data_IF_680505843790
#
_entry.id   IF_680505843790
#
_cell.length_a   1.000
_cell.length_b   1.000
_cell.length_c   1.000
_cell.angle_alpha   90.00
_cell.angle_beta   90.00
_cell.angle_gamma   90.00
#
_symmetry.space_group_name_H-M   'P 1'
#
loop_
_entity.id
_entity.type
_entity.pdbx_description
1 polymer ?
#
# COMPACT_ATOMS: atom_id res chain seq x y z
N UNK A 1 17.00 -8.13 -22.06
CA UNK A 1 17.86 -7.19 -22.42
C UNK A 1 17.28 -6.26 -22.74
N UNK A 2 16.79 -6.28 -24.22
CA UNK A 2 16.26 -5.50 -24.99
C UNK A 2 15.07 -4.25 -24.04
N UNK A 3 14.58 -4.79 -23.67
CA UNK A 3 13.24 -4.33 -23.07
C UNK A 3 13.43 -3.10 -21.75
N UNK A 4 14.69 -3.45 -20.94
CA UNK A 4 15.05 -2.95 -19.99
C UNK A 4 16.05 -1.47 -20.63
N UNK A 5 16.84 -1.56 -21.80
CA UNK A 5 17.88 -0.90 -21.84
C UNK A 5 17.21 0.43 -22.55
N UNK A 6 15.83 0.85 -23.49
CA UNK A 6 15.54 1.89 -22.63
C UNK A 6 14.50 2.54 -22.36
N UNK A 7 13.79 1.73 -20.91
CA UNK A 7 13.82 2.48 -19.84
C UNK A 7 14.65 3.22 -18.86
N UNK A 8 15.92 2.13 -18.95
CA UNK A 8 16.93 2.33 -17.90
C UNK A 8 17.72 3.41 -18.75
N UNK A 9 18.07 3.85 -19.93
CA UNK A 9 18.76 5.00 -20.78
C UNK A 9 17.73 6.46 -20.26
N UNK A 10 16.21 5.89 -20.51
CA UNK A 10 15.31 7.49 -20.43
C UNK A 10 15.84 7.78 -19.20
N UNK A 11 15.82 6.85 -17.55
CA UNK A 11 16.12 6.81 -16.61
C UNK A 11 17.37 7.84 -16.26
N UNK A 12 18.44 7.02 -16.25
CA UNK A 12 19.75 7.37 -16.36
C UNK A 12 19.74 8.80 -16.90
N UNK A 13 19.45 9.19 -18.24
CA UNK A 13 19.14 10.74 -18.70
C UNK A 13 18.44 11.65 -17.91
N UNK A 14 17.69 10.98 -16.81
CA UNK A 14 17.01 12.27 -16.31
C UNK A 14 17.72 12.54 -14.62
N UNK A 15 19.04 11.34 -14.59
CA UNK A 15 20.26 11.79 -13.38
C UNK A 15 20.94 12.76 -13.57
N UNK A 16 21.40 13.82 -12.74
CA UNK A 16 22.14 14.77 -13.18
C UNK A 16 23.81 14.02 -12.75
N UNK A 17 24.82 14.26 -13.74
CA UNK A 17 25.72 13.75 -13.59
C UNK A 17 26.13 12.59 -13.72
N UNK A 18 25.66 11.82 -14.26
CA UNK A 18 25.99 10.48 -14.57
C UNK A 18 26.29 10.28 -15.96
N UNK A 19 27.55 9.62 -16.36
CA UNK A 19 27.87 9.22 -17.34
C UNK A 19 27.83 7.83 -17.43
N UNK A 20 27.15 7.37 -17.66
CA UNK A 20 27.27 5.96 -17.81
C UNK A 20 25.72 5.22 -18.59
N UNK A 21 25.95 4.56 -19.47
CA UNK A 21 25.25 3.99 -20.75
C UNK A 21 24.22 2.90 -19.89
N UNK A 22 23.27 3.06 -20.48
CA UNK A 22 21.98 1.78 -20.19
C UNK A 22 22.60 0.40 -19.82
N UNK A 23 23.73 -0.31 -20.74
CA UNK A 23 23.99 -1.11 -20.63
C UNK A 23 25.08 -1.49 -19.85
N UNK A 24 26.27 -0.74 -19.70
CA UNK A 24 26.87 -1.06 -18.75
C UNK A 24 26.78 -0.87 -17.51
N UNK A 25 25.22 0.26 -17.00
CA UNK A 25 24.36 0.12 -15.78
C UNK A 25 24.16 -1.24 -15.39
N UNK A 26 23.09 -1.96 -16.49
CA UNK A 26 22.53 -2.91 -15.90
C UNK A 26 23.78 -4.11 -15.83
N UNK A 27 24.82 -3.92 -16.49
CA UNK A 27 25.90 -5.18 -16.67
C UNK A 27 26.38 -4.84 -14.86
N UNK A 28 26.71 -3.87 -14.34
CA UNK A 28 27.30 -3.41 -13.08
C UNK A 28 26.06 -3.96 -11.64
N UNK A 29 25.00 -3.84 -12.38
CA UNK A 29 24.04 -3.94 -11.24
C UNK A 29 23.83 -5.38 -11.30
N UNK A 30 23.82 -6.37 -12.73
CA UNK A 30 23.72 -7.89 -12.24
C UNK A 30 24.98 -8.69 -12.15
N UNK A 31 26.25 -7.88 -11.98
CA UNK A 31 27.33 -8.41 -11.77
C UNK A 31 27.81 -8.08 -10.59
N UNK A 32 27.75 -6.88 -10.14
CA UNK A 32 28.95 -6.20 -9.04
C UNK A 32 27.53 -5.78 -7.46
N UNK A 33 26.41 -5.43 -7.89
CA UNK A 33 25.85 -4.85 -6.81
C UNK A 33 24.55 -6.26 -5.95
N UNK A 34 24.90 -7.45 -6.70
CA UNK A 34 23.74 -8.59 -5.92
C UNK A 34 22.25 -7.97 -5.73
N UNK A 35 21.96 -7.09 -6.65
CA UNK A 35 20.65 -6.78 -7.08
C UNK A 35 19.48 -7.60 -7.94
N UNK A 36 19.94 -7.63 -9.03
CA UNK A 36 20.18 -8.50 -10.31
C UNK A 36 20.98 -9.27 -10.48
N UNK A 37 20.16 -10.21 -11.15
CA UNK A 37 20.76 -11.45 -11.87
C UNK A 37 20.32 -11.77 -13.22
N UNK A 38 21.15 -12.73 -14.17
CA UNK A 38 21.16 -13.57 -15.20
C UNK A 38 20.34 -14.55 -14.96
N UNK A 39 18.92 -14.69 -15.68
CA UNK A 39 18.03 -16.02 -15.56
C UNK A 39 18.28 -16.43 -17.20
N UNK A 40 19.08 -15.88 -17.68
CA UNK A 40 19.37 -16.59 -19.12
C UNK A 40 20.42 -15.08 -20.25
N UNK A 41 21.11 -15.71 -21.49
CA UNK A 41 21.58 -14.87 -21.97
C UNK A 41 20.84 -13.64 -22.21
N UNK A 42 19.42 -13.23 -22.40
CA UNK A 42 18.69 -12.05 -22.49
C UNK A 42 17.95 -11.43 -21.34
N UNK A 43 18.16 -11.97 -20.28
CA UNK A 43 17.09 -11.93 -19.21
C UNK A 43 17.73 -11.07 -18.04
N UNK A 44 16.89 -10.66 -16.91
CA UNK A 44 17.25 -9.90 -15.61
C UNK A 44 16.20 -10.35 -14.74
N UNK A 45 16.53 -10.59 -13.99
CA UNK A 45 15.72 -10.94 -12.87
C UNK A 45 15.96 -10.56 -10.93
N UNK A 46 15.47 -10.14 -10.10
CA UNK A 46 15.68 -9.88 -9.10
C UNK A 46 16.33 -11.00 -8.34
N UNK A 47 17.64 -11.08 -7.84
CA UNK A 47 17.97 -12.15 -6.44
C UNK A 47 17.51 -12.80 -5.80
N UNK A 48 16.67 -11.97 -5.29
CA UNK A 48 15.97 -12.05 -4.40
C UNK A 48 14.47 -11.72 -4.29
N UNK A 49 13.24 -12.84 -4.27
CA UNK A 49 11.82 -11.76 -4.18
C UNK A 49 11.76 -10.81 -3.29
N UNK A 50 12.29 -10.64 -1.62
CA UNK A 50 12.22 -9.45 -1.16
C UNK A 50 12.86 -8.16 -1.59
N UNK A 51 13.65 -8.33 -2.26
CA UNK A 51 14.29 -7.12 -3.58
C UNK A 51 12.96 -6.61 -4.28
N UNK A 52 12.24 -7.54 -4.93
CA UNK A 52 11.31 -7.39 -6.05
C UNK A 52 10.24 -6.59 -5.18
N UNK A 53 9.73 -7.14 -4.35
CA UNK A 53 8.70 -7.10 -3.33
C UNK A 53 8.89 -5.34 -2.96
N UNK A 54 10.01 -5.49 -2.42
CA UNK A 54 10.38 -4.47 -1.77
C UNK A 54 10.55 -3.05 -2.75
N UNK A 55 11.06 -2.88 -3.58
CA UNK A 55 11.11 -2.04 -5.25
C UNK A 55 9.92 -1.50 -5.77
N UNK A 56 9.12 -2.64 -5.74
CA UNK A 56 7.69 -2.64 -6.64
C UNK A 56 6.72 -2.15 -5.34
N UNK A 57 7.01 -2.35 -3.85
CA UNK A 57 6.24 -1.73 -2.86
C UNK A 57 6.76 0.07 -2.97
N UNK A 58 8.19 0.69 -2.98
CA UNK A 58 8.45 1.58 -3.13
C UNK A 58 8.27 2.18 -4.71
N UNK A 59 7.93 1.70 -5.63
CA UNK A 59 7.39 2.17 -7.32
C UNK A 59 6.03 2.68 -6.73
N UNK A 60 4.86 1.51 -6.34
CA UNK A 60 3.74 1.83 -6.01
C UNK A 60 3.27 3.13 -5.22
N UNK A 61 4.29 2.92 -4.37
CA UNK A 61 4.14 4.54 -3.46
C UNK A 61 4.50 5.80 -4.12
N UNK A 62 5.21 5.80 -5.10
CA UNK A 62 5.72 6.74 -5.28
C UNK A 62 4.81 7.08 -6.46
N UNK A 63 4.46 6.70 -7.29
CA UNK A 63 3.64 6.37 -8.27
C UNK A 63 1.72 6.76 -8.26
N UNK A 64 1.63 6.11 -6.76
CA UNK A 64 -0.22 6.23 -6.14
C UNK A 64 0.21 7.52 -5.67
N UNK A 65 1.19 8.64 -5.20
CA UNK A 65 0.64 10.05 -4.73
C UNK A 65 0.93 10.24 -6.05
N UNK A 66 0.65 10.33 -7.00
CA UNK A 66 0.85 10.96 -8.07
C UNK A 66 -0.56 10.64 -8.63
N UNK A 67 -0.79 9.60 -8.53
CA UNK A 67 -2.08 9.20 -9.86
C UNK A 67 -2.96 7.88 -8.87
N UNK A 68 -4.15 8.18 -7.94
CA UNK A 68 -4.85 7.48 -7.71
C UNK A 68 -5.28 5.80 -8.32
N UNK A 69 -5.00 5.57 -9.10
CA UNK A 69 -5.49 4.77 -9.99
C UNK A 69 -4.47 3.51 -10.05
N UNK A 70 -3.46 4.10 -9.38
CA UNK A 70 -2.23 2.80 -8.93
C UNK A 70 -2.79 2.47 -7.76
N UNK A 71 -3.27 2.90 -6.54
CA UNK A 71 -3.83 2.64 -5.16
C UNK A 71 -5.07 1.80 -5.55
N UNK A 72 -5.89 2.11 -6.63
CA UNK A 72 -7.32 1.30 -6.91
C UNK A 72 -7.11 -0.09 -7.60
N UNK A 73 -5.99 0.29 -8.58
CA UNK A 73 -5.31 -1.58 -8.87
C UNK A 73 -5.16 -2.02 -8.04
N UNK A 74 -4.22 -1.80 -7.27
CA UNK A 74 -3.52 -2.87 -6.08
C UNK A 74 -4.51 -2.87 -4.72
N UNK A 75 -5.73 -2.49 -4.71
CA UNK A 75 -6.60 -2.50 -4.01
C UNK A 75 -7.48 -3.85 -4.47
N UNK A 76 -7.63 -3.84 -5.71
CA UNK A 76 -8.22 -5.54 -6.33
C UNK A 76 -7.39 -6.03 -6.16
N UNK A 77 -6.27 -6.24 -5.58
CA UNK A 77 -5.33 -6.99 -4.91
C UNK A 77 -5.15 -7.24 -3.53
N UNK A 78 -6.07 -6.85 -2.96
CA UNK A 78 -5.95 -6.97 -1.07
C UNK A 78 -5.86 -7.85 -0.73
N UNK A 79 -6.21 -9.13 -1.07
CA UNK A 79 -6.38 -10.46 -0.89
C UNK A 79 -5.62 -11.41 -1.29
N UNK A 80 -4.75 -10.91 -2.17
CA UNK A 80 -4.19 -11.97 -2.85
C UNK A 80 -2.66 -11.98 -2.48
N UNK A 81 -2.60 -13.31 -1.67
CA UNK A 81 -1.00 -13.79 -1.46
C UNK A 81 -0.02 -13.03 -1.75
N UNK A 82 0.16 -13.20 -3.24
CA UNK A 82 1.30 -12.80 -4.03
C UNK A 82 1.26 -11.37 -3.87
N UNK A 83 0.37 -10.79 -3.24
CA UNK A 83 1.10 -9.02 -3.06
C UNK A 83 0.84 -8.58 -1.79
N UNK A 84 0.96 -9.47 -0.95
CA UNK A 84 0.63 -9.42 0.99
C UNK A 84 2.04 -8.27 1.24
N UNK A 85 2.95 -9.20 0.78
CA UNK A 85 4.40 -8.03 0.91
C UNK A 85 4.55 -6.64 0.83
N UNK A 86 4.21 -6.86 -0.44
CA UNK A 86 4.50 -5.26 -1.55
C UNK A 86 3.24 -4.43 -0.34
N UNK A 87 2.03 -4.82 -0.23
CA UNK A 87 1.56 -4.08 0.63
C UNK A 87 1.59 -3.85 1.80
N UNK A 88 2.18 -4.35 2.58
CA UNK A 88 2.81 -4.20 3.93
C UNK A 88 3.83 -3.36 3.90
N UNK A 89 4.92 -3.63 3.06
CA UNK A 89 6.02 -3.01 2.91
C UNK A 89 5.94 -1.86 2.30
N UNK A 90 4.62 -1.04 1.31
CA UNK A 90 4.58 -0.13 1.08
C UNK A 90 4.08 0.82 2.23
N UNK A 91 2.95 0.48 3.12
CA UNK A 91 2.18 1.03 4.18
C UNK A 91 3.27 0.95 4.96
N UNK A 92 3.99 0.46 5.81
CA UNK A 92 5.62 0.71 6.49
C UNK A 92 6.43 1.84 6.23
N UNK A 93 6.58 2.24 5.15
CA UNK A 93 7.23 3.73 4.63
C UNK A 93 6.62 4.66 5.18
N UNK A 94 7.91 5.76 5.58
CA UNK A 94 7.15 6.90 6.31
C UNK A 94 6.68 8.37 5.30
N UNK A 95 7.52 8.34 4.60
CA UNK A 95 7.58 10.10 4.15
C UNK A 95 7.26 10.10 2.70
N UNK A 96 5.99 10.45 1.98
CA UNK A 96 4.96 10.02 3.08
C UNK A 96 4.03 9.19 3.31
N UNK A 97 3.32 8.80 4.69
CA UNK A 97 2.99 7.78 4.46
C UNK A 97 1.70 7.84 3.54
N UNK A 98 0.93 6.20 3.12
CA UNK A 98 0.30 6.33 2.37
C UNK A 98 -0.73 5.33 2.65
N UNK A 99 -0.95 4.85 4.10
CA UNK A 99 -2.57 4.32 4.68
C UNK A 99 -3.82 4.55 4.09
N UNK A 100 -3.77 6.25 4.62
CA UNK A 100 -5.25 6.90 4.28
C UNK A 100 -5.92 6.54 2.59
N UNK A 101 -4.66 7.50 1.74
CA UNK A 101 -5.11 7.16 0.36
C UNK A 101 -5.33 5.60 -0.15
N UNK A 102 -4.38 4.84 0.17
CA UNK A 102 -4.75 3.00 0.01
C UNK A 102 -6.13 2.96 0.48
N UNK A 103 -6.24 2.50 2.01
CA UNK A 103 -7.66 2.08 2.19
C UNK A 103 -8.35 2.97 1.98
N UNK A 104 -8.57 4.28 1.21
CA UNK A 104 -9.82 4.82 0.59
C UNK A 104 -10.30 4.09 -0.77
N UNK A 105 -8.98 3.71 -1.50
CA UNK A 105 -9.00 2.99 -2.57
C UNK A 105 -9.96 1.41 -1.87
N UNK A 106 -9.38 0.82 -1.33
CA UNK A 106 -9.85 -0.65 -0.52
C UNK A 106 -11.02 -0.44 -0.62
N UNK A 107 -11.76 0.37 0.80
CA UNK A 107 -12.99 1.02 1.02
C UNK A 107 -14.16 0.83 0.16
N UNK A 108 -13.61 1.06 -1.58
CA UNK A 108 -14.31 1.47 -2.52
C UNK A 108 -14.40 0.24 -3.08
N UNK A 109 -13.78 -1.03 -2.72
CA UNK A 109 -14.12 -2.18 -3.15
C UNK A 109 -15.81 -3.13 -2.64
N UNK A 110 -16.07 -3.40 -3.45
CA UNK A 110 -17.53 -4.55 -2.98
C UNK A 110 -17.33 -5.48 -2.32
N UNK A 111 -15.90 -5.90 -2.09
CA UNK A 111 -15.12 -6.84 -0.80
C UNK A 111 -14.92 -6.34 0.29
N UNK A 112 -14.82 -5.26 0.77
CA UNK A 112 -14.78 -4.10 1.91
C UNK A 112 -14.71 -5.02 3.04
N UNK A 113 -16.18 -5.51 3.19
CA UNK A 113 -16.95 -5.70 4.48
C UNK A 113 -16.64 -7.17 4.84
N UNK A 114 -16.06 -8.24 3.77
CA UNK A 114 -15.21 -9.05 4.13
C UNK A 114 -13.38 -8.46 5.00
N UNK A 115 -13.44 -7.35 3.82
CA UNK A 115 -11.56 -7.70 4.45
C UNK A 115 -11.44 -7.07 5.48
N UNK A 116 -12.41 -5.87 5.94
CA UNK A 116 -12.16 -5.67 7.11
C UNK A 116 -11.53 -6.09 8.03
N UNK A 117 -12.07 -7.26 8.42
CA UNK A 117 -12.33 -8.19 9.75
C UNK A 117 -11.07 -9.38 9.27
N UNK A 118 -10.45 -9.22 8.11
CA UNK A 118 -9.23 -10.16 7.64
C UNK A 118 -7.70 -10.20 8.59
N UNK A 119 -7.47 -10.83 7.93
CA UNK A 119 -5.62 -11.04 8.63
C UNK A 119 -4.98 -9.93 7.86
N UNK A 120 -5.13 -10.11 6.51
CA UNK A 120 -4.71 -8.86 5.99
C UNK A 120 -4.59 -7.47 6.28
N UNK A 121 -5.91 -7.43 6.73
CA UNK A 121 -6.11 -6.10 7.47
C UNK A 121 -5.66 -5.80 8.58
N UNK A 122 -5.67 -6.84 9.57
CA UNK A 122 -4.96 -6.63 10.92
C UNK A 122 -3.15 -6.82 10.30
N UNK A 123 -2.92 -6.79 9.73
CA UNK A 123 -1.13 -7.28 9.36
C UNK A 123 -1.31 -5.30 9.05
N UNK A 124 -2.17 -5.25 7.74
CA UNK A 124 -2.00 -3.71 7.63
C UNK A 124 -1.49 -2.68 8.23
N UNK A 125 -2.54 -2.84 9.83
CA UNK A 125 -3.04 -1.70 10.95
C UNK A 125 -1.96 -1.55 11.56
N UNK A 126 -1.31 -3.00 11.24
CA UNK A 126 0.26 -3.40 12.67
C UNK A 126 1.41 -2.83 11.54
N UNK A 127 1.31 -3.04 10.59
CA UNK A 127 3.09 -3.24 10.06
C UNK A 127 2.42 -1.37 9.87
N UNK A 128 1.78 -0.55 9.57
CA UNK A 128 1.59 0.18 9.07
C UNK A 128 2.32 1.90 9.84
N UNK A 129 3.36 2.74 8.92
CA UNK A 129 4.09 3.89 9.27
C UNK A 129 3.08 4.96 10.41
N UNK A 130 1.67 4.53 10.11
CA UNK A 130 1.01 6.11 10.62
C UNK A 130 -0.55 4.94 10.24
N UNK A 131 -1.31 4.73 11.58
CA UNK A 131 -2.72 4.37 11.41
C UNK A 131 -3.48 5.58 11.41
N UNK A 132 -4.50 5.58 10.55
CA UNK A 132 -5.99 6.36 11.01
C UNK A 132 -6.82 6.00 10.73
N UNK A 133 -8.32 6.30 10.85
CA UNK A 133 -9.60 5.79 11.09
C UNK A 133 -10.51 6.71 10.47
N UNK A 134 -9.67 7.80 9.48
CA UNK A 134 -10.49 8.03 8.62
C UNK A 134 -11.51 7.24 7.06
N UNK A 135 -10.04 6.81 6.50
CA UNK A 135 -10.74 5.63 5.60
C UNK A 135 -12.26 4.82 5.77
N UNK A 136 -11.91 4.63 6.87
CA UNK A 136 -12.85 3.79 7.77
C UNK A 136 -14.16 4.01 7.91
N UNK A 137 -14.19 5.49 8.40
CA UNK A 137 -15.39 6.60 8.80
C UNK A 137 -15.59 7.20 7.95
N UNK A 138 -15.17 7.61 6.24
CA UNK A 138 -15.59 7.99 5.45
C UNK A 138 -16.47 6.34 4.63
N UNK A 139 -16.16 5.37 5.30
CA UNK A 139 -16.99 4.15 4.40
C UNK A 139 -18.20 4.02 4.89
N UNK A 140 -18.71 4.64 6.55
CA UNK A 140 -19.51 4.43 6.70
C UNK A 140 -21.08 5.18 6.31
N UNK A 141 -20.52 6.17 5.72
CA UNK A 141 -21.20 7.11 5.27
C UNK A 141 -22.24 6.71 3.99
N UNK A 142 -21.97 5.25 3.83
CA UNK A 142 -22.00 4.62 2.93
C UNK A 142 -23.40 3.33 3.58
N UNK A 143 -24.63 3.70 2.63
CA UNK A 143 -25.80 2.78 3.49
C UNK A 143 -25.80 1.60 3.85
N UNK A 144 -24.37 0.54 3.24
CA UNK A 144 -24.28 -0.34 3.50
C UNK A 144 -24.21 -1.09 5.19
N UNK A 145 -24.80 -1.56 5.54
CA UNK A 145 -25.09 -2.27 6.86
C UNK A 145 -23.83 -2.98 7.34
N UNK A 146 -23.52 -4.30 6.62
CA UNK A 146 -22.65 -4.70 6.94
C UNK A 146 -21.18 -4.35 6.90
N UNK A 147 -21.05 -3.05 6.28
CA UNK A 147 -19.95 -1.83 6.27
C UNK A 147 -20.04 -1.80 8.01
N UNK A 148 -21.19 -1.17 8.77
CA UNK A 148 -21.34 -0.57 9.86
C UNK A 148 -20.69 -1.85 11.24
N UNK A 149 -21.26 -2.52 10.97
CA UNK A 149 -20.75 -3.66 11.75
C UNK A 149 -19.63 -4.18 11.84
N UNK A 150 -18.95 -4.36 10.53
CA UNK A 150 -17.42 -4.55 10.59
C UNK A 150 -16.55 -3.65 10.94
N UNK A 151 -16.87 -2.43 10.73
CA UNK A 151 -15.94 -0.94 11.00
C UNK A 151 -15.97 -1.11 12.52
N UNK A 152 -17.44 -1.65 13.08
CA UNK A 152 -17.66 -0.92 14.92
C UNK A 152 -16.40 -2.57 15.73
N UNK A 153 -17.14 -3.41 14.51
CA UNK A 153 -15.98 -4.96 15.29
C UNK A 153 -14.43 -4.62 15.32
N UNK A 154 -13.73 -4.45 14.35
CA UNK A 154 -12.69 -3.28 14.51
C UNK A 154 -12.34 -2.77 15.31
N UNK A 155 -12.76 -1.82 15.64
CA UNK A 155 -13.09 -0.98 16.76
C UNK A 155 -12.74 -1.53 17.95
N UNK A 156 -13.84 -2.21 18.16
CA UNK A 156 -14.37 -2.98 19.42
C UNK A 156 -12.86 -4.09 19.83
N UNK A 157 -12.29 -4.36 18.69
CA UNK A 157 -11.01 -5.52 19.09
C UNK A 157 -9.83 -4.59 19.98
N UNK A 158 -9.60 -3.29 19.59
CA UNK A 158 -8.80 -2.59 19.79
C UNK A 158 -7.51 -2.91 19.25
N UNK A 159 -7.83 -3.20 17.57
CA UNK A 159 -6.85 -2.50 16.75
C UNK A 159 -6.30 -1.66 16.26
N UNK A 160 -6.89 -0.28 16.64
CA UNK A 160 -6.70 1.06 16.73
C UNK A 160 -6.89 1.43 18.74
N UNK A 161 -6.18 2.59 18.41
CA UNK A 161 -5.81 3.38 20.06
C UNK A 161 -7.16 3.71 20.10
N UNK A 162 -7.77 3.82 21.34
CA UNK A 162 -9.01 4.63 21.74
C UNK A 162 -8.89 6.19 21.21
N UNK A 163 -7.24 6.75 21.68
CA UNK A 163 -7.28 8.25 21.46
C UNK A 163 -7.20 8.52 19.85
N UNK A 164 -7.12 7.50 19.30
CA UNK A 164 -7.25 7.78 17.67
C UNK A 164 -9.13 7.66 17.50
N UNK A 165 -9.35 6.87 18.12
CA UNK A 165 -10.85 6.71 17.93
C UNK A 165 -11.97 7.54 18.81
N UNK A 166 -11.46 8.40 19.92
CA UNK A 166 -12.14 9.64 20.51
C UNK A 166 -11.53 10.76 19.70
N UNK A 167 -10.44 11.08 18.57
CA UNK A 167 -10.20 11.90 17.59
C UNK A 167 -11.04 12.11 16.11
N UNK A 168 -11.50 10.97 15.75
CA UNK A 168 -12.64 10.36 14.62
C UNK A 168 -13.98 11.17 15.27
N UNK A 169 -14.25 10.81 16.65
CA UNK A 169 -15.71 10.98 17.11
C UNK A 169 -16.21 12.52 16.80
N UNK A 170 -15.06 13.25 17.30
CA UNK A 170 -14.70 14.59 17.08
C UNK A 170 -15.50 15.52 16.06
N UNK A 171 -14.76 14.47 14.61
CA UNK A 171 -14.14 15.29 13.50
C UNK A 171 -15.25 14.44 12.59
N UNK A 172 -16.12 14.00 13.58
CA UNK A 172 -17.57 13.15 12.29
C UNK A 172 -18.84 13.78 12.20
N UNK A 173 -19.38 13.45 10.63
CA UNK A 173 -20.81 14.53 11.19
C UNK A 173 -21.85 13.49 12.39
N UNK A 174 -22.56 14.42 13.19
CA UNK A 174 -23.20 13.67 13.95
C UNK A 174 -24.49 12.77 13.83
N UNK A 175 -24.87 12.15 12.70
CA UNK A 175 -25.23 10.92 12.23
C UNK A 175 -24.99 9.63 12.44
N UNK A 176 -23.38 10.28 12.21
CA UNK A 176 -22.59 8.89 12.34
C UNK A 176 -21.71 8.71 13.69
N UNK A 177 -21.45 9.55 14.47
CA UNK A 177 -21.35 9.70 15.92
C UNK A 177 -21.28 8.37 16.84
N UNK A 178 -23.43 8.19 16.82
CA UNK A 178 -23.26 7.10 17.60
C UNK A 178 -23.12 5.65 16.93
N UNK A 179 -22.69 5.59 16.20
CA UNK A 179 -22.30 4.49 15.21
C UNK A 179 -21.29 3.65 16.14
N UNK A 180 -19.91 4.78 15.70
CA UNK A 180 -18.42 5.00 16.79
C UNK A 180 -18.60 4.50 18.21
N UNK A 181 -19.82 5.63 19.04
CA UNK A 181 -20.05 5.08 20.27
C UNK A 181 -20.42 3.84 21.06
N UNK A 182 -21.31 3.32 19.99
CA UNK A 182 -21.51 1.72 20.05
C UNK A 182 -20.66 1.33 20.14
N UNK A 183 -19.46 0.90 19.45
CA UNK A 183 -18.30 0.34 19.46
C UNK A 183 -17.20 0.10 20.26
N UNK A 184 -17.26 1.34 21.26
CA UNK A 184 -16.52 1.50 22.21
C UNK A 184 -16.49 1.33 23.54
N UNK A 185 -18.10 1.33 23.61
CA UNK A 185 -18.52 0.87 25.05
C UNK A 185 -19.05 -0.58 25.31
#
# INVERSE_FOLDING_TARGET
KAQLLEPTARALASVRGVDLDAERFLRVIRDDSGLLTGWGVDSYGFMHLGFQEYLTARHLRSEGLVDAQVFAALAERFDDSWWQEVILLMLALRDPPVFEPFMRAVAQRPEFSRWIDSEMMQLCLRETAKVSLAPFVEALSKPAQDVHSAVANMIARGDISMALVDAAIGELEPSLRPILQSATT
#
